data_IF_104533491284
#
_entry.id   IF_104533491284
#
_cell.length_a   1.000
_cell.length_b   1.000
_cell.length_c   1.000
_cell.angle_alpha   90.00
_cell.angle_beta   90.00
_cell.angle_gamma   90.00
#
_symmetry.space_group_name_H-M   'P 1'
#
loop_
_entity.id
_entity.type
_entity.pdbx_description
1 polymer ?
#
# COMPACT_ATOMS: atom_id res chain seq x y z
N UNK A 1 -23.19 -4.12 3.39
CA UNK A 1 -22.00 -4.90 3.80
C UNK A 1 -22.37 -6.53 3.19
N UNK A 2 -23.50 -7.54 3.20
CA UNK A 2 -23.97 -8.26 2.85
C UNK A 2 -23.72 -8.50 0.93
N UNK A 3 -24.44 -7.55 0.39
CA UNK A 3 -24.45 -7.85 -0.58
C UNK A 3 -22.97 -7.46 -1.39
N UNK A 4 -22.47 -6.40 -1.32
CA UNK A 4 -20.49 -6.08 -1.60
C UNK A 4 -20.37 -7.20 -1.29
N UNK A 5 -19.85 -8.14 -0.58
CA UNK A 5 -19.53 -9.34 -0.27
C UNK A 5 -20.01 -10.63 -1.07
N UNK A 6 -21.02 -10.75 -1.51
CA UNK A 6 -22.17 -11.73 -2.46
C UNK A 6 -21.23 -11.08 -3.75
N UNK A 7 -21.10 -9.86 -4.15
CA UNK A 7 -21.12 -9.72 -5.40
C UNK A 7 -19.29 -9.66 -5.80
N UNK A 8 -18.69 -9.12 -4.26
CA UNK A 8 -17.09 -9.62 -4.24
C UNK A 8 -16.63 -10.64 -3.84
N UNK A 9 -17.27 -11.98 -3.39
CA UNK A 9 -16.63 -12.92 -2.87
C UNK A 9 -15.26 -13.59 -3.94
N UNK A 10 -15.50 -13.73 -4.90
CA UNK A 10 -14.29 -14.18 -5.67
C UNK A 10 -13.42 -13.02 -5.45
N UNK A 11 -12.92 -11.95 -6.06
CA UNK A 11 -11.95 -11.14 -5.13
C UNK A 11 -11.27 -11.27 -4.14
N UNK A 12 -12.31 -11.57 -2.59
CA UNK A 12 -12.14 -11.65 -1.70
C UNK A 12 -11.08 -12.84 -1.35
N UNK A 13 -11.82 -13.70 -2.30
CA UNK A 13 -11.46 -14.96 -2.28
C UNK A 13 -9.63 -15.05 -2.50
N UNK A 14 -9.33 -14.20 -3.98
CA UNK A 14 -8.38 -14.43 -4.50
C UNK A 14 -7.21 -13.42 -4.03
N UNK A 15 -7.54 -12.28 -3.07
CA UNK A 15 -7.11 -11.32 -2.62
C UNK A 15 -6.51 -12.47 -1.49
N UNK A 16 -7.07 -12.70 -0.68
CA UNK A 16 -7.08 -14.06 0.93
C UNK A 16 -5.88 -14.55 0.15
N UNK A 17 -6.58 -15.83 -0.82
CA UNK A 17 -5.18 -16.53 -1.24
C UNK A 17 -3.84 -15.92 -1.33
N UNK A 18 -3.83 -14.68 -2.45
CA UNK A 18 -2.38 -14.47 -2.37
C UNK A 18 -1.47 -13.74 -1.49
N UNK A 19 -1.91 -14.19 0.12
CA UNK A 19 -1.34 -13.34 1.48
C UNK A 19 -1.53 -14.46 1.79
N UNK A 20 -1.20 -16.01 1.04
CA UNK A 20 -0.67 -17.50 1.40
C UNK A 20 0.74 -17.92 0.45
N UNK A 21 0.91 -16.53 -0.77
CA UNK A 21 1.84 -16.86 -1.73
C UNK A 21 3.17 -15.80 -1.46
N UNK A 22 3.13 -14.90 -0.94
CA UNK A 22 3.89 -13.61 -1.34
C UNK A 22 4.11 -13.79 0.46
N UNK A 23 5.76 -13.34 1.08
CA UNK A 23 6.24 -12.78 2.14
C UNK A 23 5.90 -11.25 2.47
N UNK A 24 5.35 -10.84 3.23
CA UNK A 24 5.09 -9.49 3.34
C UNK A 24 3.78 -8.55 2.99
N UNK A 25 2.89 -9.55 2.34
CA UNK A 25 1.68 -9.55 1.47
C UNK A 25 0.75 -9.51 3.08
N UNK A 26 -0.01 -8.37 3.04
CA UNK A 26 -0.98 -7.98 3.92
C UNK A 26 -1.89 -7.38 3.51
N UNK A 27 -3.42 -8.29 3.38
CA UNK A 27 -4.77 -7.69 3.14
C UNK A 27 -5.54 -6.93 4.22
N UNK A 28 -5.57 -5.78 4.11
CA UNK A 28 -7.35 -5.67 5.49
C UNK A 28 -8.05 -5.73 5.32
N UNK A 29 -8.77 -6.47 6.10
CA UNK A 29 -10.68 -6.79 5.60
C UNK A 29 -11.06 -5.67 5.20
N UNK A 30 -12.35 -5.61 4.32
CA UNK A 30 -13.46 -4.75 4.16
C UNK A 30 -14.29 -4.27 5.47
N UNK A 31 -14.28 -2.70 5.32
CA UNK A 31 -15.33 -2.14 6.73
C UNK A 31 -13.99 -1.76 8.03
N UNK A 32 -12.90 -1.99 7.55
CA UNK A 32 -11.84 -1.18 8.52
C UNK A 32 -11.78 0.67 8.65
N UNK A 33 -12.12 0.62 7.06
CA UNK A 33 -11.95 1.94 6.89
C UNK A 33 -11.27 2.57 5.15
N UNK A 34 -11.34 3.40 5.03
CA UNK A 34 -10.70 4.12 3.78
C UNK A 34 -9.54 3.80 3.60
N UNK A 35 -8.36 3.21 2.62
CA UNK A 35 -7.48 2.91 2.54
C UNK A 35 -6.37 4.39 3.45
N UNK A 36 -6.20 5.34 2.54
CA UNK A 36 -5.91 6.28 3.09
C UNK A 36 -5.87 6.85 4.62
N UNK A 37 -7.30 6.60 5.17
CA UNK A 37 -7.17 6.83 6.64
C UNK A 37 -6.44 5.93 6.98
N UNK A 38 -6.53 4.27 7.21
CA UNK A 38 -6.00 3.12 7.39
C UNK A 38 -4.20 3.13 7.34
N UNK A 39 -3.89 4.01 6.51
CA UNK A 39 -2.55 4.53 6.19
C UNK A 39 -2.38 5.63 7.49
N UNK A 40 -2.93 6.39 7.50
CA UNK A 40 -2.14 7.80 8.78
C UNK A 40 -2.05 7.06 9.89
N UNK A 41 -3.26 6.38 10.27
CA UNK A 41 -3.76 6.27 11.43
C UNK A 41 -2.89 4.30 12.41
N UNK A 42 -3.03 3.81 11.21
CA UNK A 42 -2.41 2.46 11.49
C UNK A 42 -0.86 1.90 11.06
N UNK A 43 -0.67 2.21 9.86
CA UNK A 43 0.24 1.40 9.21
C UNK A 43 1.76 2.83 8.60
N UNK A 44 1.18 3.83 9.10
CA UNK A 44 2.61 4.28 9.10
C UNK A 44 3.24 4.64 10.34
N UNK A 45 4.49 4.46 10.25
CA UNK A 45 5.57 4.49 11.09
C UNK A 45 6.67 5.70 11.41
N UNK A 46 6.76 6.20 10.87
CA UNK A 46 7.64 7.24 10.23
C UNK A 46 9.09 6.72 10.24
N UNK A 47 9.71 6.07 11.00
CA UNK A 47 10.71 5.76 10.93
C UNK A 47 11.13 3.94 11.35
N UNK A 48 11.47 3.29 10.14
CA UNK A 48 11.67 1.78 10.00
C UNK A 48 13.01 1.51 10.62
N UNK A 49 12.86 0.19 11.34
CA UNK A 49 14.33 -0.55 11.84
C UNK A 49 14.51 -1.97 10.85
N UNK A 50 15.54 -2.13 10.24
CA UNK A 50 15.70 -3.19 10.40
C UNK A 50 17.86 -3.25 9.32
N UNK A 51 18.01 -3.50 10.87
CA UNK A 51 19.61 -3.22 11.14
C UNK A 51 20.37 -1.78 11.35
N UNK A 52 19.62 -1.50 10.49
CA UNK A 52 19.50 0.37 10.39
C UNK A 52 18.23 1.23 10.22
N UNK A 53 18.12 1.89 10.74
CA UNK A 53 17.09 3.00 10.96
C UNK A 53 16.85 3.98 9.60
N UNK A 54 15.74 3.76 8.70
CA UNK A 54 15.58 4.41 7.68
C UNK A 54 14.23 5.20 7.61
N UNK A 55 13.84 6.44 7.09
CA UNK A 55 12.58 6.56 6.97
C UNK A 55 11.78 5.89 6.52
N UNK A 56 10.73 6.31 6.70
CA UNK A 56 9.39 5.86 6.28
C UNK A 56 8.96 6.36 4.91
N UNK A 57 9.26 5.63 3.36
CA UNK A 57 8.31 5.86 2.55
C UNK A 57 7.53 5.02 1.50
N UNK A 58 6.64 5.71 1.24
CA UNK A 58 5.08 5.18 0.53
C UNK A 58 4.85 4.98 -1.08
N UNK A 59 4.50 4.34 -2.26
CA UNK A 59 4.20 4.35 -2.95
C UNK A 59 2.95 3.80 -3.22
N UNK A 60 1.84 3.91 -3.61
CA UNK A 60 0.49 3.20 -3.40
C UNK A 60 -0.29 3.23 -5.04
N UNK A 61 -0.83 2.62 -5.23
CA UNK A 61 -1.98 2.67 -6.34
C UNK A 61 -3.03 3.13 -6.34
N UNK A 62 -3.35 4.62 -5.22
CA UNK A 62 -4.47 5.26 -4.87
C UNK A 62 -3.85 6.63 -5.11
N UNK A 63 -4.66 7.70 -5.73
CA UNK A 63 -4.35 8.99 -6.18
C UNK A 63 -3.59 9.63 -4.04
N UNK A 64 -4.76 9.04 -3.48
CA UNK A 64 -4.63 9.92 -2.26
C UNK A 64 -3.49 9.37 -1.51
N UNK A 65 -2.72 8.66 -1.67
CA UNK A 65 -1.55 8.25 -1.00
C UNK A 65 -0.77 9.30 -0.40
N UNK A 66 -0.33 10.49 -1.79
CA UNK A 66 0.16 11.79 -0.63
C UNK A 66 -0.67 12.33 0.63
N UNK A 67 -1.69 12.12 1.14
CA UNK A 67 -2.12 11.93 2.24
C UNK A 67 -1.21 11.83 3.45
N UNK A 68 -0.66 11.00 3.46
CA UNK A 68 0.35 10.23 4.48
C UNK A 68 1.59 11.31 4.48
N UNK A 69 2.11 12.49 3.35
CA UNK A 69 3.28 13.69 3.63
C UNK A 69 3.02 14.24 4.59
N UNK A 70 1.43 14.23 5.25
CA UNK A 70 1.07 15.62 6.19
C UNK A 70 1.91 15.07 7.55
N UNK A 71 2.51 13.76 7.88
CA UNK A 71 2.76 12.96 8.82
C UNK A 71 4.40 13.04 8.82
N UNK A 72 4.64 13.74 7.68
CA UNK A 72 6.48 13.88 7.44
C UNK A 72 7.09 12.67 6.64
N UNK A 73 6.25 11.59 6.22
CA UNK A 73 6.64 10.71 5.17
C UNK A 73 6.79 10.73 3.61
N UNK A 74 7.62 10.34 2.99
CA UNK A 74 7.51 10.74 1.82
C UNK A 74 6.64 9.83 1.07
N UNK A 75 5.50 9.93 0.20
CA UNK A 75 4.55 9.02 -0.62
C UNK A 75 4.07 9.93 -2.00
N UNK A 76 3.58 8.79 -2.71
CA UNK A 76 2.44 9.78 -3.72
C UNK A 76 1.92 8.18 -4.64
N UNK A 77 1.19 8.58 -5.13
CA UNK A 77 -0.08 7.52 -6.10
C UNK A 77 0.78 7.04 -7.01
N UNK A 78 1.21 6.03 -7.27
CA UNK A 78 1.57 5.43 -9.11
C UNK A 78 0.29 4.52 -9.45
N UNK A 79 0.82 3.89 -10.94
CA UNK A 79 0.29 2.92 -11.66
C UNK A 79 0.10 1.47 -10.85
N UNK A 80 -0.77 0.19 -11.23
CA UNK A 80 -0.76 -0.65 -10.98
C UNK A 80 0.63 -1.60 -11.24
N UNK A 81 1.22 -1.01 -12.37
CA UNK A 81 2.18 -1.63 -13.09
C UNK A 81 3.91 -1.25 -12.21
N UNK A 82 3.84 0.23 -12.31
CA UNK A 82 4.85 0.75 -11.36
C UNK A 82 4.81 0.47 -9.74
N UNK A 83 3.76 0.18 -9.14
CA UNK A 83 3.44 -0.46 -7.76
C UNK A 83 3.83 -2.32 -7.87
N UNK A 84 3.37 -2.93 -8.52
CA UNK A 84 3.85 -4.56 -9.16
C UNK A 84 5.39 -4.33 -9.51
N UNK A 85 5.92 -3.13 -10.07
CA UNK A 85 7.56 -3.25 -10.43
C UNK A 85 8.07 -3.16 -8.75
N UNK A 86 8.10 -2.44 -8.17
CA UNK A 86 8.13 -1.61 -7.04
C UNK A 86 8.32 -3.18 -5.59
N UNK A 87 7.22 -3.83 -5.93
CA UNK A 87 6.88 -4.85 -5.01
C UNK A 87 8.10 -6.30 -5.84
N UNK A 88 8.42 -5.70 -6.50
CA UNK A 88 9.54 -7.03 -7.48
C UNK A 88 10.97 -6.22 -7.23
N UNK A 89 11.20 -5.27 -5.87
CA UNK A 89 12.26 -4.94 -6.15
C UNK A 89 13.35 -3.71 -7.04
N UNK A 90 11.93 -3.75 -7.87
CA UNK A 90 12.86 -2.40 -9.20
C UNK A 90 12.49 -1.10 -8.44
N UNK A 91 13.66 -0.43 -8.29
CA UNK A 91 13.78 1.00 -8.33
C UNK A 91 12.96 1.76 -8.92
N UNK A 92 11.99 2.35 -8.43
CA UNK A 92 11.58 3.53 -9.32
C UNK A 92 12.05 4.18 -9.62
N UNK A 93 11.85 4.68 -11.04
CA UNK A 93 12.80 5.68 -11.93
C UNK A 93 11.68 7.14 -11.58
N UNK A 94 12.26 7.92 -10.98
CA UNK A 94 12.09 8.81 -10.62
C UNK A 94 12.89 9.72 -11.46
N UNK A 95 12.41 9.77 -12.77
CA UNK A 95 12.73 10.81 -13.60
C UNK A 95 12.81 11.93 -13.30
N UNK A 96 13.87 12.78 -12.85
CA UNK A 96 14.10 14.19 -13.19
C UNK A 96 13.55 14.23 -14.76
N UNK A 97 12.58 14.33 -14.88
CA UNK A 97 12.33 15.22 -16.11
C UNK A 97 12.14 16.82 -15.80
N UNK A 98 12.98 17.55 -16.28
CA UNK A 98 12.29 18.97 -16.31
C UNK A 98 10.98 19.20 -17.29
#
# INVERSE_FOLDING_TARGET
MEMEFRRNRSRYQFLKWGTQGFDGFRVIPPGIGICHQVNLEYLAKNVWEKNVYFPDTLVGTDSHTTMINGLGIVGWGVGGIEAEAAMLGQPEPTSCCV
#
